data_IF_446680677363
#
_entry.id   IF_446680677363
#
_cell.length_a   1.000
_cell.length_b   1.000
_cell.length_c   1.000
_cell.angle_alpha   90.00
_cell.angle_beta   90.00
_cell.angle_gamma   90.00
#
_symmetry.space_group_name_H-M   'P 1'
#
loop_
_entity.id
_entity.type
_entity.pdbx_description
1 polymer ?
#
# COMPACT_ATOMS: atom_id res chain seq x y z
N UNK A 1 18.11 0.16 -19.33
CA UNK A 1 17.49 0.97 -19.13
C UNK A 1 16.03 0.74 -18.76
N UNK A 2 15.08 1.10 -17.85
CA UNK A 2 13.88 0.51 -17.89
C UNK A 2 12.86 1.30 -18.41
N UNK A 3 12.08 0.45 -18.63
CA UNK A 3 10.64 0.52 -19.21
C UNK A 3 9.99 0.45 -18.20
N UNK A 4 8.68 1.61 -18.35
CA UNK A 4 7.14 0.79 -17.52
C UNK A 4 6.39 -0.03 -17.95
N UNK A 5 6.03 -0.85 -17.28
CA UNK A 5 5.27 -2.08 -17.44
C UNK A 5 3.64 -1.24 -17.82
N UNK A 6 3.14 -1.85 -19.05
CA UNK A 6 1.26 -1.38 -19.28
C UNK A 6 1.08 -2.32 -19.78
N UNK A 7 -0.19 -2.75 -19.57
CA UNK A 7 -1.81 -3.08 -19.58
C UNK A 7 -1.84 -3.37 -20.89
N UNK A 8 -2.49 -4.54 -21.18
CA UNK A 8 -2.85 -4.47 -22.54
C UNK A 8 -3.97 -3.58 -23.47
N UNK A 9 -3.85 -2.48 -22.67
CA UNK A 9 -4.46 -0.68 -23.23
C UNK A 9 -4.05 0.27 -23.44
N UNK A 10 -2.80 -0.16 -23.21
CA UNK A 10 -1.79 0.79 -22.93
C UNK A 10 -1.32 1.86 -21.93
N UNK A 11 -1.86 1.28 -21.01
CA UNK A 11 -2.18 2.22 -19.72
C UNK A 11 -0.96 1.53 -18.67
N UNK A 12 -0.39 2.49 -18.05
CA UNK A 12 0.66 2.49 -17.04
C UNK A 12 0.38 1.58 -16.06
N UNK A 13 1.26 0.56 -15.90
CA UNK A 13 0.97 -0.25 -14.11
C UNK A 13 2.11 -0.20 -13.41
N UNK A 14 1.07 -0.09 -12.23
CA UNK A 14 2.07 0.85 -11.10
C UNK A 14 1.95 -0.62 -9.43
N UNK A 15 2.61 -0.98 -8.80
CA UNK A 15 2.41 -2.22 -7.48
C UNK A 15 1.93 -1.12 -6.77
N UNK A 16 1.23 -1.94 -5.66
CA UNK A 16 0.88 -1.64 -4.65
C UNK A 16 1.20 -2.97 -3.33
N UNK A 17 2.03 -2.39 -2.63
CA UNK A 17 2.36 -3.66 -1.82
C UNK A 17 2.32 -3.07 -0.14
N UNK A 18 1.73 -4.25 0.43
CA UNK A 18 1.55 -3.90 1.67
C UNK A 18 2.19 -4.59 3.13
N UNK A 19 3.32 -4.65 3.83
CA UNK A 19 4.29 -5.42 4.66
C UNK A 19 3.89 -5.01 5.66
N UNK A 20 3.66 -6.26 6.36
CA UNK A 20 2.90 -6.02 8.08
C UNK A 20 4.40 -6.94 8.74
N UNK A 21 4.81 -6.39 10.18
CA UNK A 21 5.77 -6.79 10.80
C UNK A 21 5.80 -7.99 11.21
N UNK A 22 3.97 -8.69 11.65
CA UNK A 22 3.79 -9.80 12.22
C UNK A 22 3.54 -10.64 10.67
N UNK A 23 3.62 -10.35 9.82
CA UNK A 23 3.40 -11.94 8.41
C UNK A 23 4.99 -11.30 7.76
N UNK A 24 5.09 -12.58 7.00
CA UNK A 24 6.31 -12.95 6.31
C UNK A 24 6.16 -12.93 4.86
N UNK A 25 4.56 -12.31 4.38
CA UNK A 25 4.41 -12.75 3.20
C UNK A 25 3.87 -11.29 2.96
N UNK A 26 3.72 -10.39 1.89
CA UNK A 26 3.65 -9.19 1.88
C UNK A 26 2.53 -9.75 0.67
N UNK A 27 1.78 -8.41 0.95
CA UNK A 27 0.28 -8.34 0.08
C UNK A 27 1.19 -7.77 -1.13
N UNK A 28 0.91 -8.41 -2.71
CA UNK A 28 1.07 -7.10 -4.00
C UNK A 28 -0.04 -7.46 -4.35
N UNK A 29 -0.39 -6.16 -4.87
CA UNK A 29 -1.09 -5.77 -6.21
C UNK A 29 -0.83 -5.34 -7.11
N UNK A 30 -1.49 -5.46 -8.62
CA UNK A 30 -0.66 -4.42 -9.55
C UNK A 30 -2.08 -4.18 -10.46
N UNK A 31 -1.70 -2.81 -10.56
CA UNK A 31 -3.08 -2.29 -11.64
C UNK A 31 -2.39 -0.74 -11.96
N UNK A 32 -3.35 0.18 -12.62
CA UNK A 32 -3.08 1.63 -13.04
C UNK A 32 -3.27 1.70 -11.24
N UNK A 33 -2.69 3.74 -11.46
CA UNK A 33 -2.74 4.02 -10.45
C UNK A 33 -3.80 4.78 -9.70
N UNK A 34 -5.07 4.54 -10.80
CA UNK A 34 -6.34 4.98 -9.77
C UNK A 34 -7.17 3.71 -9.23
N UNK A 35 -6.66 2.32 -9.61
CA UNK A 35 -7.36 1.38 -9.08
C UNK A 35 -5.98 0.92 -7.90
N UNK A 36 -5.01 1.37 -7.76
CA UNK A 36 -4.25 1.12 -6.73
C UNK A 36 -4.11 1.79 -5.82
N UNK A 37 -4.54 3.25 -5.91
CA UNK A 37 -4.79 4.65 -5.10
C UNK A 37 -5.92 4.52 -4.37
N UNK A 38 -6.83 4.04 -4.87
CA UNK A 38 -8.33 3.27 -4.15
C UNK A 38 -7.66 2.64 -3.08
N UNK A 39 -7.01 1.74 -3.63
CA UNK A 39 -6.51 0.25 -2.66
C UNK A 39 -5.85 1.18 -1.51
N UNK A 40 -5.09 1.72 -1.29
CA UNK A 40 -4.19 2.48 -0.63
C UNK A 40 -4.96 3.75 0.34
N UNK A 41 -6.15 3.74 -0.40
CA UNK A 41 -6.93 5.15 0.31
C UNK A 41 -8.03 4.37 1.73
N UNK A 42 -8.34 3.19 1.32
CA UNK A 42 -8.99 1.60 1.92
C UNK A 42 -8.09 1.84 2.91
N UNK A 43 -7.10 0.77 2.51
CA UNK A 43 -5.89 0.07 3.60
C UNK A 43 -5.33 1.72 4.44
N UNK A 44 -5.38 2.78 4.15
CA UNK A 44 -5.04 3.56 5.08
C UNK A 44 -5.85 4.47 6.11
N UNK A 45 -6.73 3.75 6.06
CA UNK A 45 -7.95 3.98 7.40
C UNK A 45 -7.78 4.04 8.80
N UNK A 46 -7.91 4.79 9.25
CA UNK A 46 -7.79 4.35 10.42
C UNK A 46 -8.61 4.60 11.54
N UNK A 47 -8.35 2.93 12.10
CA UNK A 47 -10.02 2.66 12.80
C UNK A 47 -9.99 2.45 14.20
N UNK A 48 -10.69 2.84 14.97
CA UNK A 48 -10.64 2.46 16.29
C UNK A 48 -12.49 1.73 16.78
N UNK A 49 -11.96 0.55 16.94
CA UNK A 49 -13.26 -0.35 16.75
C UNK A 49 -13.33 -1.34 18.30
N UNK A 50 -14.01 -2.20 18.62
CA UNK A 50 -13.94 -3.05 19.87
C UNK A 50 -13.04 -3.96 19.80
N UNK A 51 -12.70 -4.69 18.26
CA UNK A 51 -12.02 -5.43 18.27
C UNK A 51 -10.89 -5.00 17.50
N UNK A 52 -10.42 -4.22 16.83
CA UNK A 52 -9.04 -4.03 16.47
C UNK A 52 -8.83 -2.17 15.78
N UNK A 53 -7.28 -1.94 15.94
CA UNK A 53 -7.08 -0.73 16.31
C UNK A 53 -6.19 -0.29 15.24
N UNK A 54 -6.28 0.82 14.20
CA UNK A 54 -4.97 1.10 13.49
C UNK A 54 -5.57 2.46 13.12
N UNK A 55 -3.82 3.05 13.45
CA UNK A 55 -3.55 4.44 13.84
C UNK A 55 -2.63 5.20 12.49
N UNK A 56 -2.56 6.29 11.37
CA UNK A 56 -1.68 6.04 10.96
C UNK A 56 -0.40 6.94 11.38
N UNK A 57 0.70 6.61 11.28
CA UNK A 57 1.63 6.92 11.78
C UNK A 57 2.31 8.71 10.92
N UNK A 58 2.55 8.06 9.55
CA UNK A 58 3.07 8.73 8.37
C UNK A 58 2.10 8.60 7.49
N UNK A 59 1.56 9.44 6.33
CA UNK A 59 0.85 9.11 5.26
C UNK A 59 1.26 9.81 4.02
N UNK A 60 1.86 9.78 2.94
CA UNK A 60 2.03 11.10 1.77
C UNK A 60 1.71 10.57 0.30
N UNK A 61 1.65 10.90 -0.30
CA UNK A 61 0.43 10.62 -1.78
C UNK A 61 1.24 11.70 -3.06
N UNK A 62 2.00 11.32 -3.76
CA UNK A 62 2.78 11.91 -5.08
C UNK A 62 1.91 12.01 -5.93
N UNK A 63 0.74 12.94 -6.51
CA UNK A 63 -0.41 12.79 -7.72
C UNK A 63 0.81 13.25 -8.74
N UNK A 64 2.29 13.69 -8.84
CA UNK A 64 3.29 14.01 -9.86
C UNK A 64 3.72 13.31 -10.10
N UNK A 65 4.56 12.08 -9.34
CA UNK A 65 5.26 11.15 -9.54
C UNK A 65 4.53 9.97 -9.93
N UNK A 66 3.14 9.68 -9.03
CA UNK A 66 2.38 8.30 -9.06
C UNK A 66 3.34 7.56 -8.37
N UNK A 67 3.58 8.09 -6.93
CA UNK A 67 3.90 7.10 -6.12
C UNK A 67 3.05 7.46 -4.50
N UNK A 68 3.07 6.55 -3.50
CA UNK A 68 2.21 6.97 -1.97
C UNK A 68 3.05 5.88 -1.34
N UNK A 69 3.11 6.46 0.15
CA UNK A 69 3.75 5.58 0.92
C UNK A 69 3.24 5.76 2.51
N UNK A 70 2.80 4.79 3.06
CA UNK A 70 2.32 5.01 4.60
C UNK A 70 2.49 4.24 5.31
N UNK A 71 2.29 4.55 6.56
CA UNK A 71 2.98 3.42 7.55
C UNK A 71 1.82 3.65 8.47
N UNK A 72 1.49 2.27 9.41
CA UNK A 72 0.24 2.43 10.25
C UNK A 72 1.07 1.13 11.23
N UNK A 73 0.33 1.98 12.38
CA UNK A 73 0.36 0.95 13.56
C UNK A 73 -0.98 0.28 13.96
N UNK A 74 -0.86 -0.95 13.62
CA UNK A 74 -2.48 -1.65 13.94
C UNK A 74 -2.11 -2.46 15.06
N UNK A 75 -3.33 -3.29 15.73
CA UNK A 75 -3.38 -4.25 17.05
C UNK A 75 -4.99 -4.43 16.89
N UNK A 76 -5.12 -5.79 17.34
CA UNK A 76 -6.23 -6.78 17.46
C UNK A 76 -6.25 -6.81 18.66
N UNK A 77 -7.13 -5.80 19.40
CA UNK A 77 -7.48 -5.51 20.98
C UNK A 77 -7.33 -6.43 21.37
N UNK A 78 -7.67 -7.81 21.45
CA UNK A 78 -7.93 -9.14 22.17
C UNK A 78 -6.03 -9.87 22.27
N UNK A 79 -5.28 -9.06 21.89
CA UNK A 79 -4.03 -9.72 21.34
C UNK A 79 -3.34 -9.11 22.15
N UNK A 80 -3.12 -7.60 22.51
CA UNK A 80 -2.19 -7.46 23.77
C UNK A 80 -0.94 -6.42 22.63
N UNK A 81 -0.90 -7.13 21.11
CA UNK A 81 0.36 -6.71 20.67
C UNK A 81 0.46 -5.41 19.39
N UNK A 82 1.02 -5.13 19.38
CA UNK A 82 1.21 -3.82 18.47
C UNK A 82 2.19 -4.67 16.92
N UNK A 83 1.64 -4.50 15.94
CA UNK A 83 2.28 -4.91 14.20
C UNK A 83 2.06 -3.44 13.53
N UNK A 84 2.90 -3.22 12.84
CA UNK A 84 2.91 -2.15 12.21
C UNK A 84 2.91 -2.67 10.36
N UNK A 85 2.08 -1.94 9.73
CA UNK A 85 2.16 -1.77 8.50
C UNK A 85 2.64 -1.03 7.37
N UNK A 86 3.29 -1.33 6.56
CA UNK A 86 3.88 -0.48 5.54
C UNK A 86 3.18 -0.45 4.47
N UNK A 87 3.20 0.47 3.44
CA UNK A 87 1.81 0.50 2.03
C UNK A 87 2.52 1.19 1.62
N UNK A 88 2.87 1.04 -0.13
CA UNK A 88 3.40 1.66 -1.02
C UNK A 88 2.82 1.27 -2.14
N UNK A 89 2.60 2.48 -3.03
CA UNK A 89 2.69 2.60 -4.33
C UNK A 89 3.94 3.04 -4.93
N UNK A 90 4.53 2.27 -6.33
CA UNK A 90 5.34 2.75 -7.00
C UNK A 90 5.40 2.09 -8.52
N UNK A 91 5.89 2.54 -9.27
CA UNK A 91 5.61 1.95 -10.87
C UNK A 91 6.59 1.12 -10.93
N UNK A 92 5.64 0.63 -12.05
CA UNK A 92 5.85 -0.99 -12.08
C UNK A 92 6.91 -1.07 -13.15
N UNK A 93 8.32 -1.64 -13.53
CA UNK A 93 9.21 -1.43 -14.44
C UNK A 93 9.65 -2.57 -14.93
N UNK A 94 10.05 -3.14 -16.48
CA UNK A 94 10.93 -4.25 -16.48
C UNK A 94 12.26 -3.43 -16.98
N UNK A 95 12.97 -4.58 -17.07
CA UNK A 95 14.72 -4.00 -17.95
C UNK A 95 14.30 -4.29 -19.45
N UNK A 96 14.96 -2.78 -19.85
CA UNK A 96 14.55 -2.90 -21.34
C UNK A 96 16.10 -3.69 -22.10
#
# INVERSE_FOLDING_TARGET
MYSQIKNTKGEKLYIFTIVNTNSIKPYIYVNTWEKCLKKFEECTKELDNDSFFAQIIHKNISEETHTAEASMRCNNKGWGCDYFSYITINSLYTEA
#
